data_IF_145481454095
#
_entry.id   IF_145481454095
#
_cell.length_a   1.000
_cell.length_b   1.000
_cell.length_c   1.000
_cell.angle_alpha   90.00
_cell.angle_beta   90.00
_cell.angle_gamma   90.00
#
_symmetry.space_group_name_H-M   'P 1'
#
loop_
_entity.id
_entity.type
_entity.pdbx_description
1 polymer ?
#
# COMPACT_ATOMS: atom_id res chain seq x y z
N UNK A 1 -30.14 -26.31 -41.43
CA UNK A 1 -30.46 -25.22 -40.45
C UNK A 1 -29.58 -25.46 -39.14
N UNK A 2 -28.57 -24.43 -39.64
CA UNK A 2 -27.07 -25.09 -38.98
C UNK A 2 -26.33 -23.06 -39.20
N UNK A 3 -27.09 -22.95 -37.82
CA UNK A 3 -27.04 -21.49 -36.98
C UNK A 3 -25.76 -21.68 -35.93
N UNK A 4 -24.85 -20.62 -35.68
CA UNK A 4 -24.43 -20.68 -34.59
C UNK A 4 -23.94 -21.09 -33.89
N UNK A 5 -22.35 -22.08 -34.39
CA UNK A 5 -21.34 -21.43 -33.19
C UNK A 5 -20.06 -20.90 -33.26
N UNK A 6 -20.07 -20.01 -33.60
CA UNK A 6 -18.80 -18.93 -33.86
C UNK A 6 -19.36 -17.89 -33.20
N UNK A 7 -18.89 -17.91 -31.54
CA UNK A 7 -19.16 -17.31 -30.59
C UNK A 7 -17.90 -17.15 -29.77
N UNK A 8 -17.09 -18.07 -29.72
CA UNK A 8 -16.17 -18.40 -28.88
C UNK A 8 -14.71 -17.24 -28.79
N UNK A 9 -13.97 -16.49 -29.56
CA UNK A 9 -12.83 -16.02 -30.12
C UNK A 9 -12.79 -14.54 -29.70
N UNK A 10 -13.81 -13.87 -29.91
CA UNK A 10 -14.52 -12.33 -29.57
C UNK A 10 -14.14 -12.30 -27.81
N UNK A 11 -14.49 -13.18 -26.76
CA UNK A 11 -14.76 -12.78 -25.79
C UNK A 11 -13.22 -12.86 -25.14
N UNK A 12 -12.54 -13.57 -25.40
CA UNK A 12 -11.33 -14.07 -25.11
C UNK A 12 -9.94 -12.96 -25.13
N UNK A 13 -9.99 -12.00 -26.37
CA UNK A 13 -9.15 -10.82 -26.68
C UNK A 13 -9.59 -9.62 -24.97
N UNK A 14 -11.33 -9.59 -25.19
CA UNK A 14 -11.70 -8.42 -24.19
C UNK A 14 -11.41 -9.03 -22.89
N UNK A 15 -11.38 -9.73 -22.65
CA UNK A 15 -11.00 -10.96 -20.86
C UNK A 15 -9.83 -10.32 -20.57
N UNK A 16 -8.59 -10.57 -21.86
CA UNK A 16 -7.46 -10.65 -21.11
C UNK A 16 -7.08 -9.21 -21.27
N UNK A 17 -7.95 -7.83 -22.50
CA UNK A 17 -7.87 -6.42 -22.12
C UNK A 17 -8.08 -6.07 -21.01
N UNK A 18 -9.41 -6.80 -20.09
CA UNK A 18 -10.21 -6.45 -18.97
C UNK A 18 -9.06 -6.57 -17.56
N UNK A 19 -8.27 -7.98 -17.75
CA UNK A 19 -7.27 -8.28 -17.31
C UNK A 19 -6.02 -7.75 -16.97
N UNK A 20 -5.73 -7.41 -17.98
CA UNK A 20 -4.32 -6.97 -18.25
C UNK A 20 -4.60 -4.64 -17.23
N UNK A 21 -5.65 -4.56 -17.54
CA UNK A 21 -5.77 -3.18 -17.08
C UNK A 21 -6.06 -3.51 -15.38
N UNK A 22 -6.98 -4.62 -15.26
CA UNK A 22 -7.01 -4.88 -13.77
C UNK A 22 -5.63 -4.85 -13.20
N UNK A 23 -4.96 -6.06 -13.41
CA UNK A 23 -3.49 -6.25 -13.43
C UNK A 23 -2.57 -4.95 -13.29
N UNK A 24 -2.74 -4.14 -14.16
CA UNK A 24 -1.87 -2.80 -14.37
C UNK A 24 -2.20 -1.98 -12.81
N UNK A 25 -3.55 -1.94 -12.75
CA UNK A 25 -4.08 -1.20 -11.28
C UNK A 25 -3.43 -1.71 -9.91
N UNK A 26 -4.08 -2.95 -10.38
CA UNK A 26 -3.01 -3.72 -8.51
C UNK A 26 -1.35 -3.39 -8.71
N UNK A 27 -1.04 -3.76 -9.85
CA UNK A 27 1.05 -3.54 -9.65
C UNK A 27 0.73 -2.00 -9.47
N UNK A 28 0.03 -0.90 -9.95
CA UNK A 28 0.48 0.57 -9.96
C UNK A 28 -0.14 0.29 -7.88
N UNK A 29 -0.87 -0.26 -7.19
CA UNK A 29 -1.40 0.06 -6.71
C UNK A 29 -0.55 -0.68 -5.30
N UNK A 30 0.33 -1.52 -5.84
CA UNK A 30 1.34 -2.46 -5.09
C UNK A 30 2.50 -1.50 -4.95
N UNK A 31 2.69 -0.61 -5.96
CA UNK A 31 4.15 0.00 -5.99
C UNK A 31 4.17 1.50 -5.88
N UNK A 32 3.01 2.27 -5.43
CA UNK A 32 2.89 3.26 -5.04
C UNK A 32 3.85 3.61 -3.56
N UNK A 33 3.92 2.40 -2.83
CA UNK A 33 4.03 2.95 -1.45
C UNK A 33 5.69 2.56 -1.23
N UNK A 34 6.14 1.72 -1.88
CA UNK A 34 7.43 1.78 -1.61
C UNK A 34 8.16 2.64 -2.35
N UNK A 35 7.69 2.80 -3.80
CA UNK A 35 8.51 4.21 -4.27
C UNK A 35 8.09 5.45 -3.34
N UNK A 36 7.01 5.84 -2.33
CA UNK A 36 6.90 6.77 -1.79
C UNK A 36 7.64 7.10 -0.63
N UNK A 37 7.63 5.75 0.04
CA UNK A 37 8.43 5.66 1.01
C UNK A 37 10.12 5.39 0.93
N UNK A 38 10.01 5.14 -0.36
CA UNK A 38 11.48 4.68 -0.34
C UNK A 38 12.86 6.31 -0.95
N UNK A 39 11.54 7.31 -1.15
CA UNK A 39 11.84 8.06 -1.80
C UNK A 39 11.77 9.12 -0.64
N UNK A 40 10.64 9.09 0.31
CA UNK A 40 10.87 9.58 1.15
C UNK A 40 12.46 9.82 2.49
N UNK A 41 12.68 8.42 2.39
CA UNK A 41 13.64 7.67 2.95
C UNK A 41 14.64 8.35 2.61
N UNK A 42 15.37 8.09 1.14
CA UNK A 42 16.34 9.20 0.65
C UNK A 42 16.52 10.52 0.93
N UNK A 43 15.61 11.40 0.62
CA UNK A 43 15.23 12.28 0.86
C UNK A 43 15.36 13.05 2.55
N UNK A 44 14.91 12.06 3.55
CA UNK A 44 15.33 12.61 5.23
C UNK A 44 16.76 12.62 5.18
N UNK A 45 17.81 11.71 4.20
CA UNK A 45 19.03 11.56 4.45
C UNK A 45 19.73 13.08 3.61
N UNK A 46 19.46 13.55 2.85
CA UNK A 46 19.84 14.44 2.05
C UNK A 46 18.79 16.16 1.70
N UNK A 47 18.63 16.65 2.87
CA UNK A 47 17.52 17.55 3.09
C UNK A 47 16.12 18.05 2.46
N UNK A 48 15.59 18.44 3.14
CA UNK A 48 13.67 18.56 2.64
C UNK A 48 13.94 18.99 0.89
N UNK A 49 14.45 18.29 0.02
CA UNK A 49 13.99 18.78 -1.04
C UNK A 49 12.81 18.41 -1.36
N UNK A 50 11.53 19.77 -1.61
CA UNK A 50 10.35 19.82 -2.03
C UNK A 50 10.55 18.72 -3.08
N UNK A 51 8.65 17.57 -2.93
CA UNK A 51 8.61 16.64 -3.38
C UNK A 51 8.57 17.45 -5.35
N UNK A 52 9.43 16.27 -5.56
CA UNK A 52 9.56 16.79 -7.52
C UNK A 52 8.24 16.94 -8.03
N UNK A 53 7.64 17.84 -9.08
CA UNK A 53 6.54 18.27 -9.48
C UNK A 53 5.92 17.15 -10.03
N UNK A 54 6.35 15.91 -10.66
CA UNK A 54 6.15 15.15 -11.37
C UNK A 54 5.41 13.46 -10.14
N UNK A 55 5.54 14.10 -9.07
CA UNK A 55 5.40 13.10 -7.56
C UNK A 55 4.12 13.77 -7.30
N UNK A 56 3.50 14.51 -7.27
CA UNK A 56 1.91 15.07 -7.08
C UNK A 56 1.22 13.93 -8.20
N UNK A 57 1.03 14.38 -9.16
CA UNK A 57 0.19 13.67 -10.08
C UNK A 57 0.46 11.87 -9.84
N UNK A 58 1.36 11.42 -9.54
CA UNK A 58 1.30 9.97 -9.36
C UNK A 58 0.70 9.55 -7.76
N UNK A 59 0.91 10.75 -6.78
CA UNK A 59 0.07 10.22 -5.42
C UNK A 59 -1.39 10.18 -5.42
N UNK A 60 -1.86 11.19 -6.36
CA UNK A 60 -3.11 12.20 -6.48
C UNK A 60 -4.12 10.93 -6.77
N UNK A 61 -4.17 9.93 -7.53
CA UNK A 61 -4.82 9.25 -7.97
C UNK A 61 -5.09 7.63 -6.67
N UNK A 62 -3.91 7.26 -6.14
CA UNK A 62 -3.92 7.09 -4.81
C UNK A 62 -4.20 6.92 -3.86
N UNK A 63 -4.10 8.69 -3.32
CA UNK A 63 -4.85 9.39 -2.31
C UNK A 63 -6.14 9.15 -2.71
N UNK A 64 -6.59 9.45 -3.94
CA UNK A 64 -8.19 9.75 -3.97
C UNK A 64 -8.93 8.16 -3.52
N UNK A 65 -7.87 6.96 -4.22
CA UNK A 65 -8.57 6.03 -4.56
C UNK A 65 -8.58 5.37 -2.77
N UNK A 66 -7.20 6.02 -1.62
CA UNK A 66 -8.10 5.69 -0.16
C UNK A 66 -9.02 6.42 0.07
N UNK A 67 -9.39 7.33 -0.10
CA UNK A 67 -10.46 8.38 -0.08
C UNK A 67 -11.77 7.49 -0.35
N UNK A 68 -11.82 7.13 -1.19
CA UNK A 68 -13.17 6.94 -2.15
C UNK A 68 -13.47 5.89 -1.84
N UNK A 69 -12.44 4.49 -1.85
CA UNK A 69 -13.07 3.17 -1.89
C UNK A 69 -12.63 2.51 0.05
N UNK A 70 -13.67 1.38 -0.56
CA UNK A 70 -13.10 0.85 0.71
C UNK A 70 -12.17 -0.47 1.09
N UNK A 71 -10.89 0.16 -0.54
CA UNK A 71 -9.50 -0.64 0.10
C UNK A 71 -8.79 0.35 0.84
N UNK A 72 -9.54 1.47 1.79
CA UNK A 72 -8.72 2.50 2.33
C UNK A 72 -8.02 1.36 3.41
N UNK A 73 -8.39 0.57 4.18
CA UNK A 73 -8.00 0.03 5.28
C UNK A 73 -6.87 -1.07 4.73
N UNK A 74 -7.24 -2.11 3.98
CA UNK A 74 -6.17 -3.02 3.36
C UNK A 74 -4.85 -1.64 2.83
N UNK A 75 -5.02 -0.83 2.05
CA UNK A 75 -4.18 -0.11 1.42
C UNK A 75 -3.41 0.77 2.37
N UNK A 76 -4.18 1.55 3.66
CA UNK A 76 -3.31 1.86 4.57
C UNK A 76 -2.42 1.15 5.88
N UNK A 77 -2.67 -0.39 6.22
CA UNK A 77 -2.64 -0.92 6.16
C UNK A 77 -0.88 -1.48 5.46
N UNK A 78 -1.38 -2.13 4.43
CA UNK A 78 -0.26 -2.00 3.11
C UNK A 78 1.27 -0.77 3.33
N UNK A 79 0.77 0.19 3.38
CA UNK A 79 1.94 1.47 3.38
C UNK A 79 2.07 1.42 4.82
N UNK A 80 1.34 1.04 6.19
CA UNK A 80 2.03 1.38 7.04
C UNK A 80 3.13 0.37 6.93
N UNK A 81 3.00 -1.23 6.51
CA UNK A 81 4.03 -1.73 6.78
C UNK A 81 5.05 -1.74 5.89
N UNK A 82 5.10 -0.99 4.49
CA UNK A 82 5.96 -0.29 4.01
C UNK A 82 7.15 0.73 4.70
N UNK A 83 6.09 1.96 5.39
CA UNK A 83 6.86 2.94 6.01
C UNK A 83 7.65 2.07 7.31
N UNK A 84 7.14 0.91 8.19
CA UNK A 84 7.52 0.74 9.12
C UNK A 84 9.06 -0.10 8.42
N UNK A 85 9.21 -0.92 7.62
CA UNK A 85 10.02 -1.46 6.73
C UNK A 85 11.59 -0.58 5.99
N UNK A 86 11.20 1.04 6.28
CA UNK A 86 12.30 1.85 5.78
C UNK A 86 12.18 2.99 6.64
N UNK A 87 11.49 3.13 7.36
CA UNK A 87 11.85 3.68 8.37
C UNK A 87 11.77 2.96 10.01
N UNK A 88 11.27 1.70 10.31
CA UNK A 88 11.11 1.12 11.82
C UNK A 88 12.85 -0.01 12.03
N UNK A 89 13.70 0.12 11.14
CA UNK A 89 15.06 0.15 11.45
C UNK A 89 15.67 0.70 12.47
N UNK A 90 14.79 1.90 13.27
CA UNK A 90 15.15 1.98 14.16
C UNK A 90 14.51 2.19 15.56
N UNK A 91 13.22 1.28 15.56
CA UNK A 91 12.28 0.83 16.56
C UNK A 91 13.05 -0.26 17.08
N UNK A 92 14.02 -0.90 17.53
CA UNK A 92 13.84 -1.58 18.61
C UNK A 92 12.85 -1.47 19.72
N UNK A 93 12.04 -2.46 19.72
CA UNK A 93 10.43 -2.66 20.94
C UNK A 93 11.79 -2.46 22.07
N UNK A 94 11.54 -1.37 22.63
CA UNK A 94 12.11 -1.06 23.71
C UNK A 94 10.79 -2.36 25.01
N UNK A 95 12.11 -2.65 25.63
CA UNK A 95 11.55 -4.12 26.43
C UNK A 95 10.72 -3.81 27.62
N UNK A 96 10.78 -2.56 27.23
CA UNK A 96 9.79 -1.56 28.66
C UNK A 96 8.49 -1.29 28.97
N UNK A 97 7.66 -3.17 28.24
CA UNK A 97 6.00 -3.37 27.98
C UNK A 97 5.84 -4.24 29.40
N UNK A 98 6.75 -4.45 30.58
CA UNK A 98 6.35 -5.31 31.69
C UNK A 98 5.42 -4.39 32.33
N UNK A 99 4.01 -4.30 32.52
CA UNK A 99 3.88 -4.02 33.86
C UNK A 99 3.97 -4.08 35.18
N UNK A 100 4.60 -3.41 35.83
CA UNK A 100 4.49 -3.86 37.41
C UNK A 100 3.91 -4.20 37.73
N UNK A 101 4.57 -5.31 38.65
CA UNK A 101 3.25 -6.57 39.24
C UNK A 101 2.59 -5.77 39.98
N UNK A 102 1.35 -6.12 40.11
CA UNK A 102 -0.07 -5.73 40.51
C UNK A 102 0.28 -6.01 41.87
N UNK A 103 0.52 -4.82 43.15
CA UNK A 103 1.09 -4.79 44.13
C UNK A 103 -0.26 -5.83 45.23
N UNK A 104 0.15 -7.31 45.11
CA UNK A 104 -0.43 -7.88 46.37
C UNK A 104 -0.71 -7.04 47.40
N UNK A 105 -2.37 -7.68 48.12
CA UNK A 105 -2.80 -7.23 49.55
C UNK A 105 -1.68 -8.05 50.20
N UNK A 106 -1.07 -7.07 51.19
CA UNK A 106 -0.66 -7.26 52.66
C UNK A 106 -1.76 -8.43 53.59
N UNK A 107 -1.26 -9.72 54.14
CA UNK A 107 -2.57 -10.49 54.83
C UNK A 107 -2.21 -9.93 56.33
N UNK A 108 -3.33 -10.07 56.96
CA UNK A 108 -3.53 -9.00 58.06
C UNK A 108 -2.74 -9.57 59.29
#
# INVERSE_FOLDING_TARGET
MSEDFSSEKHGSRWLSWVLATVAALLLYLLAAPPLLFGLISDWGKRRPQAPEAWMTPFVMPYQWLLDHTPLRGPLTNYSRWWGQKFFGKHITPSPSSTPPPSSAPAPP
#
